data_IF_433108082816
#
_entry.id   IF_433108082816
#
_cell.length_a   1.000
_cell.length_b   1.000
_cell.length_c   1.000
_cell.angle_alpha   90.00
_cell.angle_beta   90.00
_cell.angle_gamma   90.00
#
_symmetry.space_group_name_H-M   'P 1'
#
loop_
_entity.id
_entity.type
_entity.pdbx_description
1 polymer ?
#
# COMPACT_ATOMS: atom_id res chain seq x y z
N UNK A 1 -9.11 1.54 -1.99
CA UNK A 1 -9.20 3.26 -1.55
C UNK A 1 -8.07 3.10 -1.07
N UNK A 2 -7.36 4.32 -1.32
CA UNK A 2 -6.09 4.70 -1.07
C UNK A 2 -5.98 5.68 0.37
N UNK A 3 -5.15 4.92 1.36
CA UNK A 3 -4.87 5.44 2.61
C UNK A 3 -4.36 7.01 2.74
N UNK A 4 -5.04 8.10 2.26
CA UNK A 4 -4.60 9.49 2.17
C UNK A 4 -4.26 9.90 4.10
N UNK A 5 -3.00 10.05 3.94
CA UNK A 5 -2.63 10.93 5.24
C UNK A 5 -1.68 11.97 5.11
N UNK A 6 -1.14 12.35 6.30
CA UNK A 6 -0.61 13.87 5.84
C UNK A 6 1.01 13.35 5.90
N UNK A 7 1.20 12.35 6.20
CA UNK A 7 2.35 11.24 6.28
C UNK A 7 2.58 11.40 5.21
N UNK A 8 1.84 10.62 4.31
CA UNK A 8 1.76 10.32 2.94
C UNK A 8 1.93 11.51 2.00
N UNK A 9 0.91 12.64 2.12
CA UNK A 9 1.70 13.90 1.32
C UNK A 9 2.63 14.66 1.50
N UNK A 10 3.43 14.36 2.93
CA UNK A 10 5.14 14.79 3.15
C UNK A 10 6.12 13.85 2.51
N UNK A 11 5.54 12.78 2.43
CA UNK A 11 6.25 12.05 1.65
C UNK A 11 6.57 12.73 0.10
N UNK A 12 5.42 12.24 -0.39
CA UNK A 12 4.97 12.73 -1.82
C UNK A 12 5.82 13.80 -2.41
N UNK A 13 5.32 14.33 -1.66
CA UNK A 13 6.03 15.80 -1.60
C UNK A 13 7.83 16.49 -1.24
N UNK A 14 8.61 15.58 -0.43
CA UNK A 14 9.41 15.41 -0.23
C UNK A 14 9.95 14.78 -1.83
N UNK A 15 9.52 13.62 -2.36
CA UNK A 15 10.26 13.22 -3.38
C UNK A 15 10.06 13.99 -4.53
N UNK A 16 8.84 14.95 -4.75
CA UNK A 16 8.52 16.20 -5.75
C UNK A 16 9.73 17.02 -5.59
N UNK A 17 10.33 17.49 -4.98
CA UNK A 17 11.56 18.38 -4.40
C UNK A 17 12.51 17.93 -3.24
N UNK A 18 13.60 17.73 -4.20
CA UNK A 18 14.38 16.91 -3.15
C UNK A 18 15.12 18.11 -2.54
N UNK A 19 15.37 19.53 -2.96
CA UNK A 19 15.75 20.18 -2.09
C UNK A 19 15.09 20.80 -0.41
N UNK A 20 14.49 19.71 -0.07
CA UNK A 20 13.39 19.88 1.01
C UNK A 20 14.39 18.82 1.89
N UNK A 21 14.51 17.59 1.25
CA UNK A 21 15.39 16.89 2.07
C UNK A 21 16.98 17.23 2.26
N UNK A 22 17.69 18.17 1.13
CA UNK A 22 18.94 19.43 1.44
C UNK A 22 18.84 19.79 2.86
N UNK A 23 17.52 20.50 3.04
CA UNK A 23 17.59 21.03 4.20
C UNK A 23 17.56 20.49 5.62
N UNK A 24 17.08 19.42 5.40
CA UNK A 24 17.34 18.63 7.06
C UNK A 24 18.80 18.52 7.29
N UNK A 25 18.56 18.70 8.70
CA UNK A 25 19.92 18.46 9.30
C UNK A 25 20.60 16.67 9.43
N UNK A 26 22.38 17.10 8.96
CA UNK A 26 22.49 15.66 9.17
C UNK A 26 22.44 14.52 10.22
N UNK A 27 22.20 15.33 11.23
CA UNK A 27 21.99 14.26 12.59
C UNK A 27 20.73 13.76 13.10
N UNK A 28 19.37 14.48 12.00
CA UNK A 28 18.44 13.45 11.98
C UNK A 28 18.61 12.00 11.07
N UNK A 29 18.80 11.15 11.58
CA UNK A 29 18.74 9.70 11.06
C UNK A 29 17.71 9.21 10.67
N UNK A 30 16.68 9.23 11.38
CA UNK A 30 15.30 7.63 11.07
C UNK A 30 14.19 8.94 10.14
N UNK A 31 13.95 8.09 9.53
CA UNK A 31 12.85 8.22 8.13
C UNK A 31 11.71 9.15 8.97
N UNK A 32 11.38 8.74 10.17
CA UNK A 32 10.26 9.40 10.82
C UNK A 32 10.46 10.76 11.52
N UNK A 33 12.00 10.80 11.82
CA UNK A 33 12.51 12.15 12.34
C UNK A 33 12.49 13.10 11.01
N UNK A 34 13.26 12.87 10.10
CA UNK A 34 12.54 13.41 9.04
C UNK A 34 11.62 14.05 8.88
N UNK A 35 10.81 13.17 8.95
CA UNK A 35 9.62 13.65 8.36
C UNK A 35 8.75 14.76 8.90
N UNK A 36 9.13 14.54 10.75
CA UNK A 36 8.81 15.07 12.11
C UNK A 36 9.59 16.45 11.75
N UNK A 37 10.64 16.51 11.28
CA UNK A 37 11.57 18.19 10.75
C UNK A 37 10.90 18.85 9.67
N UNK A 38 10.90 18.29 8.95
CA UNK A 38 9.91 18.73 7.49
C UNK A 38 8.82 19.10 8.18
N UNK A 39 8.06 18.38 8.50
CA UNK A 39 6.31 18.73 8.96
C UNK A 39 6.77 20.03 9.90
N UNK A 40 7.21 20.21 10.56
CA UNK A 40 6.94 21.31 11.69
C UNK A 40 8.67 22.49 10.94
N UNK A 41 8.70 22.88 9.53
CA UNK A 41 9.17 23.57 9.10
C UNK A 41 8.41 24.44 8.78
N UNK A 42 9.09 25.78 8.21
CA UNK A 42 7.72 26.77 7.66
C UNK A 42 7.26 26.33 6.54
N UNK A 43 7.83 26.02 5.83
CA UNK A 43 7.93 25.19 4.22
C UNK A 43 6.80 24.44 3.95
N UNK A 44 6.92 23.39 5.06
CA UNK A 44 5.70 22.28 5.12
C UNK A 44 4.81 22.41 5.75
N UNK A 45 4.71 23.00 6.91
CA UNK A 45 3.32 23.70 7.24
C UNK A 45 2.95 24.78 6.26
N UNK A 46 3.40 25.50 5.29
CA UNK A 46 2.57 26.14 4.15
C UNK A 46 1.82 25.47 3.45
N UNK A 47 2.82 24.28 3.00
CA UNK A 47 2.30 22.80 1.90
C UNK A 47 1.18 22.72 2.70
N UNK A 48 1.10 21.93 4.29
CA UNK A 48 -0.40 21.41 4.67
C UNK A 48 -1.28 22.24 4.74
N UNK A 49 -0.93 23.56 4.78
CA UNK A 49 -2.29 24.35 4.85
C UNK A 49 -2.88 24.54 3.55
N UNK A 50 -2.06 24.61 2.72
CA UNK A 50 -2.36 24.53 0.65
C UNK A 50 -2.96 22.98 0.96
N UNK A 51 -2.25 22.01 1.65
CA UNK A 51 -3.26 20.83 0.86
C UNK A 51 -4.38 20.83 1.68
N UNK A 52 -4.68 21.22 2.99
CA UNK A 52 -6.22 21.61 3.73
C UNK A 52 -6.88 22.11 2.79
N UNK A 53 -6.61 23.16 2.13
CA UNK A 53 -6.96 24.20 1.49
C UNK A 53 -7.62 23.29 0.09
N UNK A 54 -6.87 22.68 -0.79
CA UNK A 54 -7.47 21.58 -1.79
C UNK A 54 -8.45 20.64 -1.49
N UNK A 55 -8.02 19.95 0.03
CA UNK A 55 -8.79 18.96 0.44
C UNK A 55 -10.65 19.93 0.29
N UNK A 56 -10.31 20.80 0.91
CA UNK A 56 -11.54 21.53 1.30
C UNK A 56 -12.62 21.83 0.03
N UNK A 57 -11.67 22.31 -0.84
CA UNK A 57 -12.51 22.32 -2.49
C UNK A 57 -12.96 21.31 -3.05
N UNK A 58 -12.43 19.84 -2.66
CA UNK A 58 -12.89 18.38 -3.60
C UNK A 58 -14.14 18.21 -3.38
N UNK A 59 -15.46 18.66 -4.17
CA UNK A 59 -16.82 18.45 -3.74
C UNK A 59 -17.09 17.43 -3.15
N UNK A 60 -16.97 16.16 -3.59
CA UNK A 60 -17.08 14.49 -3.25
C UNK A 60 -16.78 14.02 -2.15
N UNK A 61 -16.12 15.04 -1.74
CA UNK A 61 -15.79 14.29 0.05
C UNK A 61 -16.49 14.71 1.54
N UNK A 62 -17.02 15.82 1.23
CA UNK A 62 -17.86 16.45 2.02
C UNK A 62 -18.75 15.92 2.88
N UNK A 63 -18.62 14.83 2.50
CA UNK A 63 -20.03 13.47 3.11
C UNK A 63 -19.76 12.36 4.27
N UNK A 64 -17.98 12.16 3.61
CA UNK A 64 -17.55 10.85 4.10
C UNK A 64 -16.98 11.03 4.81
N UNK A 65 -17.00 10.16 6.52
CA UNK A 65 -16.40 10.18 7.18
C UNK A 65 -14.74 10.28 7.52
N UNK A 66 -14.43 9.49 6.18
CA UNK A 66 -13.04 9.27 6.17
C UNK A 66 -12.40 10.71 5.72
N UNK A 67 -13.12 11.87 5.11
CA UNK A 67 -12.74 12.82 4.86
C UNK A 67 -12.41 13.84 5.93
N UNK A 68 -12.70 13.52 6.88
CA UNK A 68 -12.84 14.22 8.27
C UNK A 68 -11.88 13.94 9.25
N UNK A 69 -11.77 12.60 9.01
CA UNK A 69 -10.22 12.12 9.54
C UNK A 69 -8.96 12.14 9.22
N UNK A 70 -9.07 12.44 7.91
CA UNK A 70 -7.77 13.16 6.98
C UNK A 70 -7.51 14.37 7.63
N UNK A 71 -8.49 15.13 7.74
CA UNK A 71 -8.69 16.41 7.77
C UNK A 71 -8.37 16.72 8.87
N UNK A 72 -8.52 15.83 10.09
CA UNK A 72 -8.45 16.33 11.61
C UNK A 72 -6.53 16.03 11.46
N UNK A 73 -6.27 15.11 10.72
CA UNK A 73 -5.15 14.53 11.12
C UNK A 73 -3.87 15.80 10.15
N UNK A 74 -3.85 16.36 9.29
CA UNK A 74 -3.54 17.88 8.81
C UNK A 74 -4.29 18.86 9.89
N UNK A 75 -5.30 19.13 10.36
CA UNK A 75 -5.07 20.18 11.27
C UNK A 75 -4.44 19.90 12.43
N UNK A 76 -4.25 18.68 13.02
CA UNK A 76 -3.36 18.13 14.33
C UNK A 76 -2.33 18.74 14.05
N UNK A 77 -1.26 17.82 12.88
CA UNK A 77 -0.23 18.53 12.00
C UNK A 77 0.21 20.13 11.63
N UNK A 78 -0.79 21.05 11.56
CA UNK A 78 -0.92 22.37 11.45
C UNK A 78 -1.05 22.65 12.72
N UNK A 79 -0.98 22.54 13.92
CA UNK A 79 -1.57 22.84 15.40
C UNK A 79 -2.96 23.38 15.09
N UNK A 80 -3.66 23.16 14.54
CA UNK A 80 -4.96 23.72 14.24
C UNK A 80 -5.92 22.68 15.37
N UNK A 81 -5.43 22.54 16.54
CA UNK A 81 -6.14 21.63 17.47
C UNK A 81 -7.87 21.78 17.43
N UNK A 82 -8.29 23.04 17.43
CA UNK A 82 -9.93 22.86 17.49
C UNK A 82 -10.80 22.78 16.50
N UNK A 83 -9.56 22.62 14.77
CA UNK A 83 -10.25 22.32 13.87
C UNK A 83 -10.04 20.49 13.30
N UNK A 84 -9.20 20.20 14.64
CA UNK A 84 -8.75 18.87 14.36
C UNK A 84 -10.27 18.20 14.89
N UNK A 85 -10.29 18.88 16.52
CA UNK A 85 -11.75 18.28 16.92
C UNK A 85 -12.96 18.10 16.34
N UNK A 86 -13.26 19.28 15.97
CA UNK A 86 -14.13 19.24 15.00
C UNK A 86 -14.35 18.73 14.11
N UNK A 87 -13.40 18.31 12.88
CA UNK A 87 -13.27 16.76 12.06
C UNK A 87 -13.46 15.54 12.64
N UNK A 88 -12.86 15.61 13.93
CA UNK A 88 -13.13 14.14 14.35
C UNK A 88 -14.32 14.11 14.82
N UNK A 89 -14.99 15.33 15.47
CA UNK A 89 -16.39 15.53 16.06
C UNK A 89 -17.58 14.81 14.73
N UNK A 90 -17.09 15.76 13.93
CA UNK A 90 -17.97 15.33 12.41
C UNK A 90 -17.84 13.84 11.72
N UNK A 91 -16.92 13.52 12.32
CA UNK A 91 -16.07 11.86 11.41
C UNK A 91 -17.11 10.99 12.53
N UNK A 92 -17.19 10.99 13.62
CA UNK A 92 -18.15 10.23 14.61
C UNK A 92 -19.59 10.71 14.19
N UNK A 93 -19.95 11.99 14.29
CA UNK A 93 -21.29 11.91 14.02
C UNK A 93 -21.72 11.45 13.18
N UNK A 94 -21.15 11.11 11.63
CA UNK A 94 -21.02 10.58 10.55
C UNK A 94 -21.15 8.97 10.53
N UNK A 95 -20.22 8.63 11.27
CA UNK A 95 -20.22 7.52 12.07
C UNK A 95 -21.84 6.20 13.23
N UNK A 96 -21.85 7.15 13.28
CA UNK A 96 -22.90 7.43 14.29
C UNK A 96 -22.83 6.34 15.53
N UNK A 97 -21.67 6.75 16.24
CA UNK A 97 -20.71 5.79 16.67
C UNK A 97 -21.74 6.99 17.88
N UNK A 98 -22.06 5.75 19.52
CA UNK A 98 -23.01 6.36 20.89
C UNK A 98 -21.67 7.22 21.43
N UNK A 99 -22.41 8.77 21.75
CA UNK A 99 -21.31 9.31 21.94
C UNK A 99 -20.88 8.87 23.67
N UNK A 100 -21.58 7.90 24.41
CA UNK A 100 -21.33 7.54 25.73
C UNK A 100 -19.90 6.63 25.56
N UNK A 101 -19.53 6.44 24.14
CA UNK A 101 -18.22 5.27 23.54
C UNK A 101 -17.18 6.63 23.80
N UNK A 102 -17.69 7.38 23.25
CA UNK A 102 -16.06 8.33 23.01
C UNK A 102 -16.04 9.04 24.43
N UNK A 103 -16.86 9.34 25.22
CA UNK A 103 -16.21 10.06 26.69
C UNK A 103 -15.85 8.80 27.38
N UNK A 104 -16.13 7.97 27.27
CA UNK A 104 -15.27 6.84 27.90
C UNK A 104 -13.61 6.56 27.45
N UNK A 105 -13.36 7.35 26.13
CA UNK A 105 -11.94 7.19 25.40
C UNK A 105 -11.11 8.17 25.34
N UNK A 106 -9.56 8.31 25.81
CA UNK A 106 -8.85 9.08 25.36
C UNK A 106 -8.71 9.22 24.07
N UNK A 107 -7.94 10.63 23.42
CA UNK A 107 -7.75 11.03 22.37
C UNK A 107 -7.01 9.62 21.26
N UNK A 108 -6.11 8.81 22.16
CA UNK A 108 -5.32 7.67 21.44
C UNK A 108 -6.11 6.54 21.22
N UNK A 109 -6.98 6.20 22.47
CA UNK A 109 -8.04 5.29 22.29
C UNK A 109 -8.85 5.64 21.24
N UNK A 110 -9.89 6.55 21.38
CA UNK A 110 -10.48 7.03 20.65
C UNK A 110 -9.93 7.16 19.00
N UNK A 111 -8.58 7.67 18.89
CA UNK A 111 -8.24 7.39 17.09
C UNK A 111 -7.53 5.93 16.67
N UNK A 112 -7.29 4.48 17.51
CA UNK A 112 -7.66 3.40 17.91
C UNK A 112 -8.69 2.91 17.42
N UNK A 113 -10.14 3.34 18.55
CA UNK A 113 -11.64 3.01 18.06
C UNK A 113 -11.83 3.67 16.39
N UNK A 114 -11.33 4.26 16.08
CA UNK A 114 -11.83 5.24 15.25
C UNK A 114 -11.09 4.60 13.63
N UNK A 115 -9.61 3.84 13.97
CA UNK A 115 -9.16 2.93 13.22
C UNK A 115 -9.85 1.88 12.71
N UNK A 116 -9.89 1.28 14.29
CA UNK A 116 -10.44 -0.40 14.29
C UNK A 116 -11.90 0.08 13.46
N UNK A 117 -12.34 1.20 14.17
CA UNK A 117 -13.83 1.13 13.46
C UNK A 117 -13.70 1.11 11.58
N UNK A 118 -12.31 1.90 11.16
CA UNK A 118 -11.80 1.78 9.77
C UNK A 118 -11.78 0.53 9.25
N UNK A 119 -11.15 -0.51 10.26
CA UNK A 119 -10.60 -1.89 9.75
C UNK A 119 -12.42 -2.98 9.68
N UNK A 120 -12.54 -2.29 10.45
CA UNK A 120 -13.90 -3.45 10.99
C UNK A 120 -15.17 -2.51 10.16
N UNK A 121 -15.11 -1.47 9.40
CA UNK A 121 -16.07 -1.25 8.76
C UNK A 121 -15.47 -1.29 7.23
N UNK A 122 -13.92 -1.78 7.32
CA UNK A 122 -13.84 -3.02 6.16
C UNK A 122 -14.00 -4.25 6.19
N UNK A 123 -13.95 -4.40 7.23
CA UNK A 123 -15.29 -5.88 8.34
C UNK A 123 -16.52 -5.22 8.16
N UNK A 124 -17.04 -4.54 7.77
CA UNK A 124 -18.35 -4.56 6.99
C UNK A 124 -17.83 -5.73 6.05
N UNK A 125 -17.94 -6.14 6.30
CA UNK A 125 -18.58 -7.29 4.90
C UNK A 125 -19.60 -6.69 3.95
N UNK A 126 -19.29 -5.46 3.61
CA UNK A 126 -19.32 -6.00 2.13
C UNK A 126 -19.06 -7.28 1.72
N UNK A 127 -20.13 -7.99 2.06
CA UNK A 127 -20.08 -9.30 1.68
C UNK A 127 -19.76 -9.17 0.07
N UNK A 128 -18.95 -9.17 -0.64
CA UNK A 128 -18.52 -9.27 -1.95
C UNK A 128 -18.81 -10.40 -2.21
N UNK A 129 -19.51 -10.31 -2.14
CA UNK A 129 -20.43 -12.13 -2.76
C UNK A 129 -19.49 -12.06 -3.52
N UNK A 130 -18.43 -13.44 -3.67
CA UNK A 130 -17.32 -13.11 -4.06
C UNK A 130 -17.51 -13.53 -5.91
N UNK A 131 -16.91 -12.02 -6.22
CA UNK A 131 -17.38 -11.92 -7.33
C UNK A 131 -17.19 -13.23 -8.49
N UNK A 132 -17.79 -13.51 -9.01
CA UNK A 132 -17.95 -14.92 -9.87
C UNK A 132 -16.90 -14.86 -11.06
N UNK A 133 -15.75 -14.96 -11.22
CA UNK A 133 -14.81 -14.52 -11.79
C UNK A 133 -15.11 -15.86 -12.70
N UNK A 134 -15.09 -15.28 -13.98
CA UNK A 134 -15.22 -16.60 -15.16
C UNK A 134 -13.94 -17.04 -14.73
N UNK A 135 -14.14 -18.72 -15.23
CA UNK A 135 -13.25 -19.55 -15.35
C UNK A 135 -13.39 -20.40 -16.72
N UNK A 136 -11.87 -19.99 -17.51
CA UNK A 136 -12.01 -20.58 -19.04
C UNK A 136 -11.21 -21.22 -19.20
N UNK A 137 -11.05 -22.60 -19.76
CA UNK A 137 -10.15 -23.84 -20.13
C UNK A 137 -9.20 -22.74 -21.20
N UNK A 138 -7.68 -23.10 -21.16
CA UNK A 138 -7.12 -22.63 -22.15
C UNK A 138 -7.23 -22.51 -23.67
N UNK A 139 -7.74 -23.94 -23.97
CA UNK A 139 -8.30 -24.38 -25.31
C UNK A 139 -9.23 -24.18 -25.72
N UNK A 140 -10.36 -23.60 -25.29
CA UNK A 140 -11.39 -22.48 -25.60
C UNK A 140 -11.49 -20.92 -25.45
N UNK A 141 -10.47 -20.53 -25.21
CA UNK A 141 -9.73 -19.55 -25.30
C UNK A 141 -8.63 -18.86 -26.56
N UNK A 142 -9.46 -18.40 -27.48
CA UNK A 142 -8.75 -17.61 -28.53
C UNK A 142 -8.24 -16.49 -28.14
N UNK A 143 -6.81 -15.93 -28.92
CA UNK A 143 -6.39 -14.64 -28.65
C UNK A 143 -7.19 -13.60 -29.24
N UNK A 144 -8.04 -13.57 -29.86
CA UNK A 144 -8.96 -12.49 -30.22
C UNK A 144 -10.46 -12.38 -29.59
N UNK A 145 -10.49 -13.41 -28.93
CA UNK A 145 -11.67 -13.35 -28.40
C UNK A 145 -11.35 -12.84 -27.01
N UNK A 146 -10.14 -13.37 -26.38
CA UNK A 146 -9.69 -13.06 -25.09
C UNK A 146 -9.60 -11.03 -25.29
N UNK A 147 -8.77 -10.83 -26.04
CA UNK A 147 -8.75 -9.20 -26.17
C UNK A 147 -9.77 -8.65 -25.83
N UNK A 148 -11.09 -9.03 -27.06
CA UNK A 148 -12.06 -8.48 -27.44
C UNK A 148 -13.13 -8.29 -25.99
N UNK A 149 -13.05 -9.64 -25.30
CA UNK A 149 -14.19 -9.47 -24.26
C UNK A 149 -13.04 -9.41 -22.84
N UNK A 150 -12.26 -9.70 -22.37
CA UNK A 150 -11.33 -9.79 -21.43
C UNK A 150 -10.89 -7.78 -21.34
N UNK A 151 -9.81 -7.80 -22.16
CA UNK A 151 -8.77 -7.02 -22.09
C UNK A 151 -9.38 -5.82 -22.36
N UNK A 152 -10.21 -5.86 -23.79
CA UNK A 152 -11.12 -4.16 -24.04
C UNK A 152 -11.83 -4.02 -22.70
N UNK A 153 -12.64 -4.82 -22.43
CA UNK A 153 -13.72 -4.58 -21.11
C UNK A 153 -13.14 -4.07 -19.92
N UNK A 154 -11.72 -4.68 -19.94
CA UNK A 154 -11.06 -4.40 -18.49
C UNK A 154 -11.66 -5.45 -17.66
N UNK A 155 -12.49 -6.44 -18.24
CA UNK A 155 -12.98 -7.81 -16.81
C UNK A 155 -12.16 -8.99 -16.66
N UNK A 156 -11.65 -8.80 -15.09
CA UNK A 156 -10.63 -10.17 -14.61
C UNK A 156 -11.38 -11.80 -15.55
N UNK A 157 -10.59 -12.46 -15.68
CA UNK A 157 -10.88 -13.66 -15.94
C UNK A 157 -9.94 -14.98 -15.43
N UNK A 158 -10.25 -15.75 -15.12
CA UNK A 158 -9.21 -16.78 -14.26
C UNK A 158 -8.94 -18.17 -15.96
N UNK A 159 -8.01 -18.04 -15.92
CA UNK A 159 -7.45 -19.13 -17.13
C UNK A 159 -6.94 -20.77 -16.88
N UNK A 160 -7.79 -21.44 -16.96
CA UNK A 160 -7.34 -23.08 -16.25
C UNK A 160 -6.81 -23.80 -17.62
N UNK A 161 -5.79 -24.97 -17.31
CA UNK A 161 -5.35 -25.75 -17.63
C UNK A 161 -3.84 -25.44 -18.33
N UNK A 162 -3.57 -23.98 -17.84
CA UNK A 162 -1.67 -24.28 -18.15
C UNK A 162 -0.87 -24.94 -17.47
N UNK A 163 -0.10 -25.80 -18.12
CA UNK A 163 0.69 -26.36 -17.30
C UNK A 163 1.90 -26.48 -17.35
N UNK A 164 1.75 -25.54 -16.03
CA UNK A 164 3.67 -24.53 -15.46
C UNK A 164 4.66 -25.88 -15.79
N UNK A 165 5.59 -25.67 -14.89
CA UNK A 165 6.60 -26.05 -14.61
C UNK A 165 6.16 -26.58 -13.17
N UNK A 166 6.67 -27.57 -12.70
CA UNK A 166 6.25 -28.01 -11.66
C UNK A 166 7.47 -27.42 -10.50
N UNK A 167 7.28 -26.16 -10.06
CA UNK A 167 8.63 -25.77 -9.28
C UNK A 167 8.17 -26.56 -7.75
N UNK A 168 9.50 -26.75 -7.24
CA UNK A 168 9.53 -27.64 -6.21
C UNK A 168 10.32 -26.49 -5.41
N UNK A 169 10.48 -26.54 -3.92
CA UNK A 169 11.70 -25.88 -2.92
C UNK A 169 13.10 -26.46 -3.30
N UNK A 170 13.23 -27.89 -3.89
CA UNK A 170 14.29 -28.61 -4.02
C UNK A 170 14.63 -28.27 -5.96
N UNK A 171 13.64 -28.00 -6.23
CA UNK A 171 14.22 -27.65 -7.88
C UNK A 171 14.94 -26.05 -7.79
N UNK A 172 14.29 -25.58 -7.00
CA UNK A 172 14.34 -23.92 -7.01
C UNK A 172 16.27 -23.78 -6.09
N UNK A 173 16.06 -24.80 -4.80
CA UNK A 173 17.29 -24.97 -4.61
C UNK A 173 18.45 -25.73 -5.46
N UNK A 174 18.37 -26.45 -6.20
CA UNK A 174 19.40 -27.10 -7.03
C UNK A 174 19.76 -26.13 -8.23
N UNK A 175 18.59 -25.08 -8.91
CA UNK A 175 19.09 -24.64 -9.96
C UNK A 175 19.63 -22.62 -9.85
N UNK A 176 18.89 -22.51 -8.81
CA UNK A 176 18.95 -20.82 -8.45
C UNK A 176 19.44 -20.95 -6.43
N UNK A 177 20.10 -21.86 -6.31
CA UNK A 177 19.91 -21.73 -4.64
C UNK A 177 21.23 -20.96 -4.47
N UNK A 178 22.11 -20.99 -5.42
CA UNK A 178 23.52 -20.29 -5.23
C UNK A 178 23.31 -18.93 -6.07
N UNK A 179 22.66 -18.16 -6.44
CA UNK A 179 22.00 -16.90 -7.03
C UNK A 179 22.11 -15.98 -4.97
N UNK A 180 22.79 -14.89 -5.42
CA UNK A 180 22.22 -13.95 -4.51
C UNK A 180 21.32 -12.58 -4.72
N UNK A 181 20.51 -12.86 -4.30
CA UNK A 181 18.94 -11.63 -4.03
C UNK A 181 18.96 -11.20 -3.27
N UNK A 182 18.68 -9.85 -3.30
CA UNK A 182 18.59 -8.41 -2.36
C UNK A 182 16.53 -8.79 -1.91
N UNK A 183 16.52 -9.59 -0.13
CA UNK A 183 15.48 -9.51 -0.04
C UNK A 183 14.58 -8.10 0.50
N UNK A 184 13.11 -8.43 0.96
CA UNK A 184 12.71 -7.09 1.01
C UNK A 184 12.06 -7.45 2.93
N UNK A 185 11.84 -6.10 2.70
CA UNK A 185 11.02 -6.62 4.19
C UNK A 185 9.94 -5.22 4.52
N UNK A 186 8.96 -5.58 4.83
CA UNK A 186 7.50 -4.34 5.09
C UNK A 186 7.98 -3.13 6.17
N UNK A 187 7.86 -1.96 6.00
CA UNK A 187 8.16 -0.99 6.24
C UNK A 187 7.19 0.03 6.86
N UNK A 188 6.46 0.35 7.93
CA UNK A 188 5.15 0.76 8.06
C UNK A 188 5.54 2.39 7.38
N UNK A 189 4.73 2.74 6.73
CA UNK A 189 4.99 4.62 6.00
C UNK A 189 6.38 4.31 5.20
N UNK A 190 6.51 2.71 4.59
CA UNK A 190 7.35 3.11 3.39
C UNK A 190 6.13 3.67 2.33
N UNK A 191 6.46 5.04 1.53
CA UNK A 191 6.20 5.11 0.25
C UNK A 191 6.70 3.47 -1.08
N UNK A 192 7.50 2.48 -1.18
CA UNK A 192 8.19 2.52 -2.00
C UNK A 192 6.97 1.60 -2.41
N UNK A 193 6.91 0.43 -3.33
CA UNK A 193 5.68 0.08 -3.93
C UNK A 193 5.57 -1.50 -3.05
N UNK A 194 4.66 -1.39 -2.56
CA UNK A 194 4.03 -2.95 -1.60
C UNK A 194 4.38 -2.47 -0.26
N UNK A 195 4.82 -1.29 0.43
CA UNK A 195 5.51 -0.49 1.36
C UNK A 195 6.98 -1.87 1.89
N UNK A 196 7.43 -1.84 0.64
CA UNK A 196 8.49 -3.01 0.70
C UNK A 196 9.87 -2.69 0.96
N UNK A 197 10.99 -2.43 1.64
CA UNK A 197 12.00 -1.67 1.55
C UNK A 197 13.09 -2.79 1.45
N UNK A 198 14.36 -2.54 1.21
CA UNK A 198 15.56 -3.27 0.75
C UNK A 198 15.97 -4.32 2.54
N UNK A 199 15.99 -5.06 2.89
CA UNK A 199 16.45 -5.58 3.70
C UNK A 199 18.00 -5.93 3.84
N UNK A 200 18.75 -7.14 3.32
CA UNK A 200 19.96 -7.67 3.20
C UNK A 200 19.63 -8.86 1.51
N UNK A 201 21.49 -8.90 1.49
CA UNK A 201 21.47 -9.90 0.48
C UNK A 201 21.55 -11.34 1.51
N UNK A 202 20.71 -12.26 0.68
CA UNK A 202 20.90 -14.01 0.59
C UNK A 202 21.15 -14.57 -0.36
N UNK A 203 21.57 -15.69 -0.56
CA UNK A 203 20.69 -16.62 -1.36
C UNK A 203 19.74 -17.07 -1.41
N UNK A 204 19.34 -17.65 -2.46
CA UNK A 204 18.26 -18.36 -2.87
C UNK A 204 17.80 -19.79 -2.22
N UNK A 205 18.96 -20.49 -1.59
CA UNK A 205 18.99 -21.41 -0.89
C UNK A 205 19.08 -20.91 0.85
N UNK A 206 19.85 -19.93 0.98
CA UNK A 206 19.75 -19.74 2.52
C UNK A 206 18.24 -18.65 2.55
N UNK A 207 17.12 -18.00 2.07
CA UNK A 207 16.29 -17.70 1.94
C UNK A 207 14.89 -19.01 1.92
N UNK A 208 15.10 -19.91 1.26
CA UNK A 208 13.70 -20.60 1.02
C UNK A 208 14.47 -22.03 2.60
N UNK A 209 15.77 -22.39 3.11
CA UNK A 209 16.07 -22.86 4.32
C UNK A 209 15.38 -21.68 5.46
N UNK A 210 15.18 -20.73 5.57
CA UNK A 210 15.20 -20.02 6.68
C UNK A 210 13.76 -20.14 7.12
N UNK A 211 12.90 -20.35 6.06
CA UNK A 211 11.39 -20.47 6.29
C UNK A 211 10.61 -19.17 6.65
N UNK A 212 11.35 -17.65 6.78
CA UNK A 212 11.39 -15.83 7.22
C UNK A 212 9.90 -16.04 6.54
N UNK A 213 8.97 -15.34 7.64
CA UNK A 213 7.87 -14.75 7.72
C UNK A 213 8.05 -13.00 7.22
N UNK A 214 8.94 -12.38 7.88
CA UNK A 214 8.86 -11.37 8.08
C UNK A 214 10.08 -10.94 6.76
N UNK A 215 10.20 -11.53 5.82
CA UNK A 215 11.02 -11.24 4.29
C UNK A 215 10.22 -11.91 3.50
N UNK A 216 10.37 -11.24 2.14
CA UNK A 216 9.92 -11.48 1.13
C UNK A 216 10.86 -11.49 -0.26
N UNK A 217 11.03 -12.05 -0.88
CA UNK A 217 11.76 -12.00 -2.31
C UNK A 217 10.89 -11.57 -3.41
N UNK A 218 10.99 -9.93 -3.32
CA UNK A 218 9.92 -9.74 -4.20
C UNK A 218 10.42 -9.03 -5.84
N UNK A 219 9.77 -8.74 -6.77
CA UNK A 219 9.71 -9.06 -7.94
C UNK A 219 10.95 -9.23 -8.33
N UNK A 220 11.13 -10.23 -7.95
CA UNK A 220 12.60 -11.32 -8.36
C UNK A 220 12.42 -12.12 -10.02
N UNK A 221 12.57 -11.70 -11.04
CA UNK A 221 11.85 -12.62 -12.26
C UNK A 221 12.84 -13.47 -12.79
N UNK A 222 12.92 -14.96 -12.85
CA UNK A 222 13.59 -16.11 -13.10
C UNK A 222 13.97 -15.91 -14.23
N UNK A 223 13.67 -15.88 -15.18
CA UNK A 223 13.69 -15.54 -16.94
C UNK A 223 14.82 -14.31 -16.93
N UNK A 224 14.56 -13.52 -16.07
CA UNK A 224 15.44 -12.06 -16.61
C UNK A 224 16.88 -12.31 -15.32
N UNK A 225 16.84 -12.61 -14.43
CA UNK A 225 18.18 -13.14 -13.25
C UNK A 225 19.04 -14.48 -13.26
N UNK A 226 17.76 -15.26 -14.46
CA UNK A 226 18.30 -17.11 -14.59
C UNK A 226 17.50 -17.64 -16.11
N UNK A 227 18.60 -16.73 -16.91
CA UNK A 227 17.67 -16.96 -18.49
C UNK A 227 18.28 -18.01 -18.67
N UNK A 228 18.91 -19.16 -18.57
CA UNK A 228 19.58 -20.08 -18.78
C UNK A 228 18.76 -21.70 -18.34
N UNK A 229 18.10 -20.90 -17.21
CA UNK A 229 17.15 -22.28 -16.22
C UNK A 229 15.88 -22.80 -16.97
N UNK A 230 15.76 -24.18 -16.78
CA UNK A 230 14.67 -24.81 -17.41
C UNK A 230 13.58 -24.54 -16.99
N UNK A 231 13.38 -23.39 -15.92
CA UNK A 231 12.75 -22.61 -14.92
C UNK A 231 11.87 -21.80 -15.96
N UNK A 232 11.98 -21.59 -16.95
CA UNK A 232 11.55 -20.90 -17.96
C UNK A 232 10.15 -21.50 -18.33
N UNK A 233 9.11 -20.16 -18.04
CA UNK A 233 7.68 -20.31 -18.56
C UNK A 233 7.55 -20.38 -19.66
N UNK A 234 6.24 -20.58 -20.84
CA UNK A 234 5.86 -20.02 -21.75
C UNK A 234 4.86 -18.78 -21.58
N UNK A 235 5.21 -18.42 -22.24
CA UNK A 235 4.51 -17.30 -22.33
C UNK A 235 2.88 -17.84 -22.48
N UNK A 236 1.83 -17.49 -22.28
CA UNK A 236 0.46 -17.76 -22.42
C UNK A 236 0.40 -17.01 -24.12
N UNK A 237 -0.46 -17.56 -25.34
CA UNK A 237 -0.64 -17.18 -26.58
C UNK A 237 -1.39 -15.89 -27.09
N UNK A 238 -2.06 -15.61 -25.75
CA UNK A 238 -2.87 -14.60 -25.22
C UNK A 238 -1.81 -12.92 -25.08
N UNK A 239 -0.98 -13.52 -24.69
CA UNK A 239 -0.26 -12.14 -24.15
C UNK A 239 1.25 -12.04 -25.01
N UNK A 240 0.70 -12.50 -25.94
CA UNK A 240 2.31 -12.56 -26.95
C UNK A 240 1.41 -11.61 -28.35
#
# INVERSE_FOLDING_TARGET
MVCYSETQELVKWIKRDPSIMASIPRNVATMKGKLNYVRNSEKGQKFLRETIRRLRETPHHKKSWEHYLVMSGFYSATKEFQKAYEAVSEAVRLLQIDANVIESLDLNEFLNYARKLSEDEKRFEVEIEPERIEVREIHELNTKDFHKYYCQRRIPVVINGYSGPKWTEQTLINQIGSKTVLLKRTEDYSDEWACLVPSHNVTVKEFIESGSDKEYLFDWSIPLHCPDNELVFQVPPYLS
#
